data_IF_846210581380
#
_entry.id   IF_846210581380
#
_cell.length_a   1.000
_cell.length_b   1.000
_cell.length_c   1.000
_cell.angle_alpha   90.00
_cell.angle_beta   90.00
_cell.angle_gamma   90.00
#
_symmetry.space_group_name_H-M   'P 1'
#
loop_
_entity.id
_entity.type
_entity.pdbx_description
1 polymer ?
#
# COMPACT_ATOMS: atom_id res chain seq x y z
N UNK A 1 8.29 -18.29 22.96
CA UNK A 1 7.56 -19.00 22.27
C UNK A 1 6.48 -18.29 21.34
N UNK A 2 6.53 -18.17 20.23
CA UNK A 2 5.82 -17.50 19.43
C UNK A 2 4.33 -18.20 19.55
N UNK A 3 3.03 -17.80 19.95
CA UNK A 3 1.72 -18.16 19.94
C UNK A 3 1.03 -18.44 18.41
N UNK A 4 1.41 -19.72 17.37
CA UNK A 4 0.61 -19.36 15.82
C UNK A 4 -0.39 -19.39 16.64
N UNK A 5 -1.00 -18.23 16.69
CA UNK A 5 -2.41 -18.09 16.50
C UNK A 5 -3.01 -18.98 15.14
N UNK A 6 -3.88 -19.49 14.84
CA UNK A 6 -4.66 -20.37 13.62
C UNK A 6 -4.64 -19.10 13.18
N UNK A 7 -4.92 -18.17 12.56
CA UNK A 7 -5.90 -17.66 11.82
C UNK A 7 -7.10 -17.83 11.32
N UNK A 8 -8.10 -17.72 12.43
CA UNK A 8 -9.69 -18.02 12.11
C UNK A 8 -10.17 -17.40 10.44
N UNK A 9 -10.31 -17.95 9.11
CA UNK A 9 -10.50 -17.88 8.48
C UNK A 9 -12.17 -17.52 8.16
N UNK A 10 -12.61 -16.24 7.83
CA UNK A 10 -13.63 -15.99 7.87
C UNK A 10 -14.45 -16.81 6.15
N UNK A 11 -16.07 -17.55 6.63
CA UNK A 11 -16.68 -17.98 5.24
C UNK A 11 -17.62 -16.24 4.88
N UNK A 12 -16.91 -16.49 3.50
CA UNK A 12 -17.65 -15.39 2.48
C UNK A 12 -18.73 -15.53 1.39
N UNK A 13 -19.79 -15.32 1.39
CA UNK A 13 -20.40 -15.53 -0.30
C UNK A 13 -20.76 -14.64 -0.81
N UNK A 14 -20.31 -14.18 -2.10
CA UNK A 14 -20.50 -12.95 -2.98
C UNK A 14 -20.87 -13.42 -4.21
N UNK A 15 -21.34 -12.69 -5.20
CA UNK A 15 -21.60 -12.56 -6.32
C UNK A 15 -20.63 -11.62 -7.41
N UNK A 16 -19.90 -12.31 -8.40
CA UNK A 16 -18.90 -11.43 -9.39
C UNK A 16 -19.80 -12.18 -10.57
N UNK A 17 -19.19 -11.19 -11.94
CA UNK A 17 -19.25 -11.37 -13.06
C UNK A 17 -18.61 -12.58 -13.25
N UNK A 18 -19.30 -13.85 -14.74
CA UNK A 18 -18.39 -14.52 -14.76
C UNK A 18 -17.03 -14.40 -15.21
N UNK A 19 -16.82 -13.67 -15.88
CA UNK A 19 -15.50 -13.29 -16.86
C UNK A 19 -14.69 -13.04 -15.57
N UNK A 20 -14.84 -12.21 -14.64
CA UNK A 20 -13.85 -12.44 -13.07
C UNK A 20 -13.89 -13.82 -12.30
N UNK A 21 -14.79 -14.61 -12.22
CA UNK A 21 -14.62 -16.14 -12.29
C UNK A 21 -13.93 -16.50 -12.75
N UNK A 22 -14.17 -16.40 -13.71
CA UNK A 22 -13.14 -17.57 -14.74
C UNK A 22 -11.97 -17.12 -14.99
N UNK A 23 -11.13 -15.78 -14.83
CA UNK A 23 -9.70 -15.61 -14.59
C UNK A 23 -9.65 -16.11 -13.23
N UNK A 24 -10.33 -16.20 -12.29
CA UNK A 24 -9.76 -16.33 -10.32
C UNK A 24 -9.80 -18.02 -11.07
N UNK A 25 -10.95 -18.93 -11.74
CA UNK A 25 -10.27 -20.00 -11.99
C UNK A 25 -9.04 -20.34 -12.90
N UNK A 26 -8.86 -19.99 -13.39
CA UNK A 26 -7.55 -20.12 -14.27
C UNK A 26 -6.51 -19.69 -13.64
N UNK A 27 -6.05 -18.91 -12.72
CA UNK A 27 -5.09 -18.49 -11.84
C UNK A 27 -4.87 -19.83 -10.93
N UNK A 28 -6.12 -19.98 -10.16
CA UNK A 28 -6.25 -21.35 -9.36
C UNK A 28 -5.56 -22.46 -10.11
N UNK A 29 -6.24 -22.88 -11.25
CA UNK A 29 -5.46 -23.99 -12.27
C UNK A 29 -3.94 -24.01 -12.64
N UNK A 30 -3.44 -22.51 -12.74
CA UNK A 30 -2.08 -22.50 -12.97
C UNK A 30 -1.65 -22.75 -11.48
N UNK A 31 -1.52 -21.69 -10.66
CA UNK A 31 -1.09 -22.16 -9.36
C UNK A 31 -1.12 -23.30 -8.59
N UNK A 32 -1.88 -24.35 -9.23
CA UNK A 32 -2.74 -25.83 -8.16
C UNK A 32 -2.90 -25.26 -6.58
N UNK A 33 -3.43 -24.37 -6.88
CA UNK A 33 -4.29 -23.63 -5.10
C UNK A 33 -5.95 -23.46 -5.33
N UNK A 34 -6.00 -23.28 -4.63
CA UNK A 34 -7.93 -23.96 -4.69
C UNK A 34 -8.46 -22.06 -4.62
N UNK A 35 -9.01 -21.75 -5.06
CA UNK A 35 -9.76 -20.44 -5.23
C UNK A 35 -10.25 -19.53 -3.96
N UNK A 36 -10.69 -19.77 -3.10
CA UNK A 36 -10.44 -19.11 -1.93
C UNK A 36 -8.88 -18.63 -1.11
N UNK A 37 -8.24 -19.13 -1.34
CA UNK A 37 -7.00 -19.13 -1.38
C UNK A 37 -6.45 -17.72 -2.54
N UNK A 38 -6.59 -18.12 -3.93
CA UNK A 38 -6.18 -16.83 -4.86
C UNK A 38 -7.01 -15.92 -4.62
N UNK A 39 -8.65 -15.50 -4.49
CA UNK A 39 -8.72 -14.54 -3.80
C UNK A 39 -8.31 -14.43 -2.71
N UNK A 40 -7.99 -14.49 -1.70
CA UNK A 40 -7.48 -14.13 -0.43
C UNK A 40 -5.92 -13.45 -0.82
N UNK A 41 -5.15 -13.88 -1.42
CA UNK A 41 -4.07 -13.26 -2.32
C UNK A 41 -4.66 -11.75 -2.58
N UNK A 42 -5.51 -11.45 -3.64
CA UNK A 42 -5.66 -10.79 -4.43
C UNK A 42 -6.06 -9.75 -3.55
N UNK A 43 -7.23 -10.01 -2.73
CA UNK A 43 -7.91 -9.17 -1.59
C UNK A 43 -6.63 -8.30 -0.82
N UNK A 44 -5.70 -9.23 -0.71
CA UNK A 44 -4.52 -8.32 0.52
C UNK A 44 -3.89 -7.93 -0.23
N UNK A 45 -3.53 -7.84 -1.25
CA UNK A 45 -2.68 -6.83 -2.26
C UNK A 45 -3.59 -5.53 -2.68
N UNK A 46 -4.48 -6.02 -2.53
CA UNK A 46 -5.61 -4.63 -3.22
C UNK A 46 -5.70 -4.25 -2.34
N UNK A 47 -6.27 -4.42 -0.47
CA UNK A 47 -6.20 -3.85 0.83
C UNK A 47 -4.59 -2.98 1.00
N UNK A 48 -3.63 -3.54 0.20
CA UNK A 48 -2.11 -3.18 0.61
C UNK A 48 -1.93 -1.95 -0.27
N UNK A 49 -2.53 -2.29 -1.47
CA UNK A 49 -2.13 -1.07 -2.45
C UNK A 49 -3.21 -0.23 -2.19
N UNK A 50 -4.90 -0.07 -2.01
CA UNK A 50 -5.58 0.85 -1.51
C UNK A 50 -5.20 1.73 -0.37
N UNK A 51 -4.80 1.19 0.67
CA UNK A 51 -3.81 1.36 2.36
C UNK A 51 -2.99 2.67 1.29
N UNK A 52 -1.84 2.19 0.49
CA UNK A 52 -0.33 2.83 -0.25
C UNK A 52 -1.15 4.02 -0.90
N UNK A 53 -2.48 3.77 -1.15
CA UNK A 53 -2.53 5.08 -2.45
C UNK A 53 -3.56 6.44 -1.13
N UNK A 54 -4.42 5.55 -0.30
CA UNK A 54 -4.61 6.67 0.85
C UNK A 54 -3.60 7.54 1.17
N UNK A 55 -2.47 7.10 2.13
CA UNK A 55 -1.63 7.30 2.58
C UNK A 55 -1.07 8.62 1.31
N UNK A 56 -0.49 7.82 0.04
CA UNK A 56 0.10 9.17 -1.16
C UNK A 56 -1.40 10.52 -1.31
N UNK A 57 -2.52 10.11 -1.33
CA UNK A 57 -3.12 10.97 -1.55
C UNK A 57 -3.38 12.18 -0.49
N UNK A 58 -3.38 11.79 0.66
CA UNK A 58 -3.51 12.50 1.93
C UNK A 58 -2.06 13.19 2.21
N UNK A 59 -1.43 12.58 1.87
CA UNK A 59 0.31 13.53 1.78
C UNK A 59 0.46 14.87 0.46
N UNK A 60 -0.17 14.42 -0.76
CA UNK A 60 -0.24 15.17 -1.56
C UNK A 60 -1.45 16.23 -1.42
N UNK A 61 -2.67 16.26 -1.01
CA UNK A 61 -3.50 17.06 -0.33
C UNK A 61 -3.03 18.20 0.99
N UNK A 62 -1.91 17.43 1.59
CA UNK A 62 -1.56 18.09 2.70
C UNK A 62 -0.20 19.14 2.05
N UNK A 63 0.48 18.48 1.05
CA UNK A 63 1.55 19.81 0.67
C UNK A 63 0.68 21.16 -0.23
N UNK A 64 -0.40 20.22 -1.11
CA UNK A 64 -1.30 21.37 -1.85
C UNK A 64 -1.67 22.41 -0.78
N UNK A 65 -2.38 21.80 0.46
CA UNK A 65 -3.07 22.53 1.19
C UNK A 65 -2.44 24.14 2.04
N UNK A 66 -1.04 23.68 1.79
CA UNK A 66 0.17 24.58 2.37
C UNK A 66 -0.09 25.83 1.61
N UNK A 67 0.09 27.05 2.52
CA UNK A 67 0.39 28.62 2.15
C UNK A 67 1.81 28.80 1.58
N UNK A 68 1.89 29.65 1.22
CA UNK A 68 3.16 30.26 0.56
C UNK A 68 4.44 30.32 1.21
N UNK A 69 4.08 30.84 2.84
CA UNK A 69 5.07 31.24 3.86
C UNK A 69 5.18 29.80 4.05
N UNK A 70 4.22 28.80 4.47
CA UNK A 70 4.52 27.92 4.85
C UNK A 70 5.56 26.64 3.74
N UNK A 71 5.08 27.13 2.57
CA UNK A 71 6.54 26.28 1.38
C UNK A 71 7.69 27.51 1.48
N UNK A 72 7.40 28.66 1.32
CA UNK A 72 8.99 29.05 1.74
C UNK A 72 9.76 28.24 2.83
N UNK A 73 9.24 28.11 3.60
CA UNK A 73 9.88 27.75 5.52
C UNK A 73 10.20 26.41 5.14
N UNK A 74 9.50 25.74 4.49
CA UNK A 74 9.92 24.25 3.74
C UNK A 74 10.92 24.23 2.92
N UNK A 75 11.24 25.07 2.10
CA UNK A 75 12.84 25.08 1.12
C UNK A 75 13.67 25.84 1.91
N UNK A 76 13.49 26.60 2.87
CA UNK A 76 14.61 26.89 3.94
C UNK A 76 15.17 26.18 4.61
N UNK A 77 14.19 25.02 5.33
CA UNK A 77 14.82 23.79 5.83
C UNK A 77 15.61 22.72 5.02
N UNK A 78 14.92 22.63 3.86
CA UNK A 78 15.52 21.78 2.61
C UNK A 78 16.76 22.28 2.67
N UNK A 79 16.91 23.37 2.24
CA UNK A 79 18.25 23.99 2.20
C UNK A 79 19.53 23.57 2.89
N UNK A 80 18.94 24.02 4.05
CA UNK A 80 19.72 23.93 5.79
C UNK A 80 20.34 22.27 5.74
N UNK A 81 19.09 21.27 5.35
CA UNK A 81 19.39 19.90 5.35
C UNK A 81 20.18 19.36 4.48
N UNK A 82 20.51 19.96 3.34
CA UNK A 82 21.02 19.68 2.29
C UNK A 82 22.66 19.96 2.33
N UNK A 83 22.98 21.17 3.23
CA UNK A 83 24.21 21.90 3.36
C UNK A 83 24.76 21.39 4.50
N UNK A 84 24.01 20.81 5.40
CA UNK A 84 24.52 19.62 6.78
C UNK A 84 24.96 18.76 5.98
N UNK A 85 24.34 17.87 5.30
CA UNK A 85 24.68 16.14 4.66
C UNK A 85 25.64 16.45 4.14
N UNK A 86 26.35 17.48 3.05
CA UNK A 86 27.44 17.53 2.31
C UNK A 86 28.44 17.56 3.60
N UNK A 87 28.38 18.43 4.85
CA UNK A 87 29.34 18.68 6.12
C UNK A 87 29.76 17.48 6.66
N UNK A 88 28.53 16.90 6.54
CA UNK A 88 28.51 15.31 7.15
C UNK A 88 29.31 14.10 6.94
N UNK A 89 29.35 14.31 5.50
CA UNK A 89 30.14 13.29 4.91
C UNK A 89 31.56 13.47 4.03
N UNK A 90 32.03 14.75 4.80
CA UNK A 90 33.36 15.48 5.06
C UNK A 90 34.14 14.46 5.63
N UNK A 91 33.52 13.99 6.96
CA UNK A 91 34.25 13.48 8.13
C UNK A 91 34.31 12.11 7.76
#
# INVERSE_FOLDING_TARGET
MSSTSTLRKAKLTITISNDVSSEIDEIARKKGAPRSQVMEEILRDWLSWSKKNTIEKDIKDYYLSLTEEEKKENREWTKITSESAEFVHQL
#
